data_IF_219330940195
#
_entry.id   IF_219330940195
#
_cell.length_a   1.000
_cell.length_b   1.000
_cell.length_c   1.000
_cell.angle_alpha   90.00
_cell.angle_beta   90.00
_cell.angle_gamma   90.00
#
_symmetry.space_group_name_H-M   'P 1'
#
loop_
_entity.id
_entity.type
_entity.pdbx_description
1 polymer ?
#
# COMPACT_ATOMS: atom_id res chain seq x y z
N UNK A 1 3.92 4.35 -18.26
CA UNK A 1 3.93 4.90 -17.16
C UNK A 1 4.13 3.15 -16.32
N UNK A 2 2.89 2.95 -16.50
CA UNK A 2 2.75 1.10 -16.23
C UNK A 2 3.66 0.26 -15.95
N UNK A 3 4.33 0.00 -17.35
CA UNK A 3 5.53 -0.75 -17.25
C UNK A 3 6.68 -0.61 -16.89
N UNK A 4 7.03 0.62 -16.45
CA UNK A 4 7.84 1.42 -15.43
C UNK A 4 8.08 0.90 -14.09
N UNK A 5 6.46 1.16 -13.50
CA UNK A 5 6.11 1.24 -12.24
C UNK A 5 6.43 -0.48 -11.90
N UNK A 6 6.29 -1.53 -12.80
CA UNK A 6 6.31 -3.06 -12.66
C UNK A 6 7.39 -3.05 -12.69
N UNK A 7 8.35 -2.54 -13.65
CA UNK A 7 9.61 -2.86 -13.56
C UNK A 7 10.36 -2.48 -12.52
N UNK A 8 10.08 -1.42 -12.00
CA UNK A 8 11.02 -1.05 -10.43
C UNK A 8 10.50 -1.53 -8.85
N UNK A 9 8.98 -2.06 -8.97
CA UNK A 9 8.51 -2.83 -8.13
C UNK A 9 8.93 -4.65 -8.42
N UNK A 10 9.74 -5.20 -9.68
CA UNK A 10 10.51 -5.95 -9.75
C UNK A 10 11.95 -6.24 -9.63
N UNK A 11 12.43 -4.88 -9.34
CA UNK A 11 13.98 -4.97 -8.84
C UNK A 11 13.78 -4.73 -7.79
N UNK A 12 13.11 -3.82 -7.06
CA UNK A 12 13.17 -3.88 -5.30
C UNK A 12 12.39 -5.22 -5.06
N UNK A 13 11.57 -6.02 -5.43
CA UNK A 13 11.53 -7.71 -4.74
C UNK A 13 12.57 -8.31 -4.85
N UNK A 14 13.59 -8.60 -6.75
CA UNK A 14 14.71 -8.93 -6.30
C UNK A 14 15.84 -9.01 -5.14
N UNK A 15 15.74 -7.12 -5.18
CA UNK A 15 16.70 -6.50 -3.81
C UNK A 15 16.52 -7.33 -2.83
N UNK A 16 15.01 -7.34 -2.32
CA UNK A 16 14.26 -7.97 -0.78
C UNK A 16 14.38 -8.75 -0.58
N UNK A 17 13.50 -9.51 -1.36
CA UNK A 17 13.26 -11.29 -1.00
C UNK A 17 14.24 -11.74 -0.79
N UNK A 18 15.60 -12.33 -1.72
CA UNK A 18 16.50 -13.00 -1.44
C UNK A 18 16.89 -12.96 -0.12
N UNK A 19 17.20 -12.29 -0.01
CA UNK A 19 18.06 -12.01 1.59
C UNK A 19 16.95 -12.54 2.57
N UNK A 20 15.45 -12.41 2.56
CA UNK A 20 14.65 -12.93 3.48
C UNK A 20 14.34 -14.21 3.47
N UNK A 21 14.63 -14.59 2.24
CA UNK A 21 14.43 -15.99 1.74
C UNK A 21 15.50 -16.84 2.41
N UNK A 22 16.71 -16.54 2.26
CA UNK A 22 18.26 -16.95 2.45
C UNK A 22 18.07 -17.18 4.79
N UNK A 23 17.72 -16.09 4.92
CA UNK A 23 17.64 -16.26 6.18
C UNK A 23 16.34 -17.29 7.09
N UNK A 24 15.50 -17.85 5.93
CA UNK A 24 14.32 -18.44 6.69
C UNK A 24 13.02 -17.85 7.03
N UNK A 25 13.10 -16.50 7.02
CA UNK A 25 12.02 -15.38 7.54
C UNK A 25 10.86 -15.92 7.01
N UNK A 26 9.99 -16.97 6.37
CA UNK A 26 8.93 -17.12 5.93
C UNK A 26 7.88 -15.88 5.82
N UNK A 27 7.56 -16.11 7.17
CA UNK A 27 6.53 -14.91 8.14
C UNK A 27 6.74 -13.42 7.70
N UNK A 28 7.56 -13.05 7.69
CA UNK A 28 8.10 -11.84 6.70
C UNK A 28 8.54 -11.22 5.31
N UNK A 29 8.54 -12.83 4.43
CA UNK A 29 8.35 -12.90 3.22
C UNK A 29 6.66 -12.49 3.09
N UNK A 30 5.89 -13.48 3.49
CA UNK A 30 4.77 -13.60 3.46
C UNK A 30 3.70 -12.11 3.88
N UNK A 31 4.24 -11.46 5.13
CA UNK A 31 3.78 -9.89 5.04
C UNK A 31 4.25 -9.22 4.34
N UNK A 32 5.70 -9.22 3.56
CA UNK A 32 6.38 -8.43 2.84
C UNK A 32 5.60 -7.94 1.61
N UNK A 33 5.14 -9.75 0.99
CA UNK A 33 4.28 -9.81 -0.56
C UNK A 33 2.91 -9.06 -0.32
N UNK A 34 2.47 -9.03 0.72
CA UNK A 34 1.35 -8.96 0.91
C UNK A 34 1.24 -6.80 0.71
N UNK A 35 2.03 -6.44 1.49
CA UNK A 35 2.17 -4.94 1.39
C UNK A 35 2.72 -4.59 -0.42
N UNK A 36 3.48 -5.50 -0.68
CA UNK A 36 3.96 -5.35 -2.24
C UNK A 36 2.89 -5.26 -3.01
N UNK A 37 2.04 -6.18 -3.08
CA UNK A 37 0.98 -6.36 -3.91
C UNK A 37 -0.01 -5.36 -3.88
N UNK A 38 -0.31 -4.99 -2.27
CA UNK A 38 -1.17 -3.80 -2.16
C UNK A 38 -0.67 -2.61 -2.89
N UNK A 39 0.89 -2.07 -2.41
CA UNK A 39 1.19 -0.79 -2.76
C UNK A 39 1.46 -1.16 -4.73
N UNK A 40 1.53 -2.32 -5.53
CA UNK A 40 1.81 -2.34 -6.75
C UNK A 40 0.31 -1.97 -7.46
N UNK A 41 -1.03 -2.36 -6.69
CA UNK A 41 -2.18 -2.01 -7.12
C UNK A 41 -2.63 -0.16 -7.27
N UNK A 42 -2.17 0.23 -5.70
CA UNK A 42 -2.65 1.69 -5.54
C UNK A 42 -1.52 2.07 -6.89
N UNK A 43 -0.55 1.86 -6.63
CA UNK A 43 0.36 2.53 -7.75
C UNK A 43 -0.25 2.28 -9.45
N UNK A 44 -0.65 1.62 -10.12
CA UNK A 44 -1.49 1.00 -10.89
C UNK A 44 -2.70 1.72 -11.24
N UNK A 45 -3.28 1.53 -10.20
CA UNK A 45 -4.87 2.43 -10.19
C UNK A 45 -4.37 3.68 -10.25
N UNK A 46 -3.69 4.43 -9.19
CA UNK A 46 -3.04 5.72 -9.82
C UNK A 46 -2.62 6.15 -11.20
N UNK A 47 -1.98 4.98 -11.36
CA UNK A 47 -1.58 5.91 -12.89
C UNK A 47 -2.32 5.98 -14.16
N UNK A 48 -3.35 4.72 -13.46
CA UNK A 48 -4.79 4.30 -14.76
C UNK A 48 -5.53 5.60 -14.32
N UNK A 49 -5.02 6.87 -13.68
CA UNK A 49 -5.83 7.84 -13.49
C UNK A 49 -6.71 7.44 -12.66
N UNK A 50 -6.78 6.86 -12.05
CA UNK A 50 -8.00 6.18 -11.05
C UNK A 50 -7.70 7.61 -9.65
N UNK A 51 -8.71 7.90 -9.21
CA UNK A 51 -8.51 9.18 -8.47
C UNK A 51 -8.97 8.32 -6.79
N UNK A 52 -7.87 8.50 -6.25
CA UNK A 52 -7.83 7.30 -5.14
C UNK A 52 -8.11 8.59 -4.13
N UNK A 53 -9.14 8.54 -3.61
CA UNK A 53 -9.84 8.84 -2.01
C UNK A 53 -8.63 9.02 -1.42
N UNK A 54 -8.57 9.85 -0.69
CA UNK A 54 -7.74 10.48 0.61
C UNK A 54 -8.08 9.57 1.67
N UNK A 55 -6.92 8.97 2.38
CA UNK A 55 -7.00 8.30 3.44
C UNK A 55 -7.70 8.70 4.42
N UNK A 56 -7.20 10.71 4.67
CA UNK A 56 -7.85 11.10 5.79
C UNK A 56 -8.96 11.50 5.64
N UNK A 57 -9.91 10.98 4.23
CA UNK A 57 -11.37 11.12 4.68
C UNK A 57 -11.68 9.99 5.00
N UNK A 58 -10.91 8.73 5.24
CA UNK A 58 -11.48 7.85 5.43
C UNK A 58 -11.40 7.51 6.64
N UNK A 59 -10.17 7.92 7.29
CA UNK A 59 -9.65 8.55 8.93
C UNK A 59 -10.80 9.26 9.87
N UNK A 60 -10.93 10.47 8.60
CA UNK A 60 -12.05 11.27 9.33
C UNK A 60 -13.46 11.08 9.26
N UNK A 61 -14.07 10.17 8.55
CA UNK A 61 -15.63 9.08 8.79
C UNK A 61 -15.55 8.54 9.55
N UNK A 62 -14.27 7.48 10.03
CA UNK A 62 -14.01 6.71 11.58
C UNK A 62 -13.95 7.30 12.67
N UNK A 63 -13.78 8.62 12.98
CA UNK A 63 -13.29 9.34 14.12
C UNK A 63 -14.68 10.30 14.21
N UNK A 64 -15.05 10.93 13.35
CA UNK A 64 -16.57 11.81 13.29
C UNK A 64 -17.64 11.16 13.25
N UNK A 65 -17.88 9.91 12.23
CA UNK A 65 -19.35 9.05 11.91
C UNK A 65 -19.20 8.39 12.96
N UNK A 66 -18.10 7.68 13.10
CA UNK A 66 -18.29 6.23 13.78
C UNK A 66 -18.16 6.35 15.31
N UNK A 67 -17.00 6.90 15.38
CA UNK A 67 -16.20 7.18 16.53
C UNK A 67 -16.74 8.02 17.63
N UNK A 68 -17.61 9.10 16.81
CA UNK A 68 -18.13 10.43 17.69
C UNK A 68 -16.93 11.23 18.25
N UNK A 69 -15.84 11.09 17.97
CA UNK A 69 -14.97 11.73 18.86
C UNK A 69 -14.07 13.02 18.43
N UNK A 70 -14.64 13.65 17.11
CA UNK A 70 -14.38 14.49 16.51
C UNK A 70 -15.10 16.14 16.83
N UNK A 71 -14.59 17.12 17.36
CA UNK A 71 -15.38 18.41 16.61
C UNK A 71 -16.20 18.43 15.94
N UNK A 72 -17.51 18.95 15.84
CA UNK A 72 -18.47 19.20 14.96
C UNK A 72 -17.73 20.18 14.14
N UNK A 73 -17.41 20.52 12.98
CA UNK A 73 -17.23 21.27 12.21
C UNK A 73 -18.19 22.20 11.68
N UNK A 74 -18.14 23.39 12.62
CA UNK A 74 -19.42 24.41 11.66
C UNK A 74 -18.99 25.10 10.50
#
# INVERSE_FOLDING_TARGET
MIVLVIGIFLLLALSDFPKLIKEKKWYVVSVLSGFYVFTIVLAVLYTAGVTLPSPIKGIQYLIVDVLHLGLQKQ
#
